data_IF_945565230846
#
_entry.id   IF_945565230846
#
_cell.length_a   1.000
_cell.length_b   1.000
_cell.length_c   1.000
_cell.angle_alpha   90.00
_cell.angle_beta   90.00
_cell.angle_gamma   90.00
#
_symmetry.space_group_name_H-M   'P 1'
#
loop_
_entity.id
_entity.type
_entity.pdbx_description
1 polymer ?
#
# COMPACT_ATOMS: atom_id res chain seq x y z
N UNK A 1 1.81 14.57 12.93
CA UNK A 1 2.58 15.60 13.79
C UNK A 1 2.27 16.68 13.31
N UNK A 2 2.29 17.51 12.62
CA UNK A 2 2.31 18.84 11.90
C UNK A 2 0.75 18.98 12.12
N UNK A 3 -0.25 18.51 12.00
CA UNK A 3 -1.64 19.10 11.90
C UNK A 3 -2.13 18.51 13.67
N UNK A 4 -2.79 19.47 14.65
CA UNK A 4 -2.51 19.20 15.47
C UNK A 4 -4.19 19.01 15.61
N UNK A 5 -4.69 18.64 14.74
CA UNK A 5 -6.58 18.21 14.72
C UNK A 5 -6.49 18.02 15.66
N UNK A 6 -8.40 17.95 16.31
CA UNK A 6 -8.73 17.45 17.50
C UNK A 6 -8.99 16.38 17.79
N UNK A 7 -8.61 15.88 18.40
CA UNK A 7 -8.72 14.16 18.49
C UNK A 7 -9.92 13.31 18.05
N UNK A 8 -10.93 13.86 18.04
CA UNK A 8 -12.15 12.97 17.36
C UNK A 8 -12.02 12.87 15.75
N UNK A 9 -11.53 14.44 14.81
CA UNK A 9 -10.94 14.17 13.63
C UNK A 9 -9.74 13.20 13.34
N UNK A 10 -9.07 13.44 14.13
CA UNK A 10 -7.67 11.91 13.84
C UNK A 10 -8.96 11.03 14.20
N UNK A 11 -9.33 10.20 14.83
CA UNK A 11 -10.02 9.05 14.89
C UNK A 11 -11.02 9.28 13.46
N UNK A 12 -11.43 9.97 13.60
CA UNK A 12 -12.29 9.60 12.13
C UNK A 12 -12.02 9.35 10.81
N UNK A 13 -10.64 10.57 11.06
CA UNK A 13 -9.70 10.23 9.70
C UNK A 13 -8.99 8.81 9.27
N UNK A 14 -8.98 8.09 10.67
CA UNK A 14 -8.03 6.95 10.77
C UNK A 14 -9.16 5.94 10.59
N UNK A 15 -10.82 6.06 10.72
CA UNK A 15 -11.43 5.12 10.16
C UNK A 15 -11.70 5.42 8.40
N UNK A 16 -11.78 6.23 8.23
CA UNK A 16 -12.28 6.67 6.57
C UNK A 16 -11.09 6.00 5.97
N UNK A 17 -9.93 6.12 6.51
CA UNK A 17 -8.73 5.82 5.34
C UNK A 17 -9.04 4.43 6.12
N UNK A 18 -8.82 4.02 7.10
CA UNK A 18 -9.28 2.43 7.13
C UNK A 18 -10.36 1.53 5.70
N UNK A 19 -11.65 2.30 6.15
CA UNK A 19 -12.75 1.73 5.47
C UNK A 19 -12.06 2.29 4.06
N UNK A 20 -11.39 3.46 3.29
CA UNK A 20 -11.24 3.47 1.75
C UNK A 20 -10.14 2.31 1.22
N UNK A 21 -9.20 1.87 2.24
CA UNK A 21 -8.22 1.10 1.60
C UNK A 21 -8.55 -0.25 1.83
N UNK A 22 -9.47 -0.36 2.69
CA UNK A 22 -10.10 -2.27 3.00
C UNK A 22 -10.31 -2.60 1.64
N UNK A 23 -11.21 -2.35 0.55
CA UNK A 23 -11.36 -3.40 -0.12
C UNK A 23 -10.24 -3.71 -1.70
N UNK A 24 -8.93 -2.40 -1.42
CA UNK A 24 -8.18 -2.39 -2.32
C UNK A 24 -7.59 -3.90 -2.47
N UNK A 25 -7.15 -4.54 -1.32
CA UNK A 25 -6.46 -5.87 -1.96
C UNK A 25 -7.75 -7.10 -2.69
N UNK A 26 -8.50 -6.94 -1.64
CA UNK A 26 -9.77 -7.80 -2.05
C UNK A 26 -10.09 -8.26 -3.95
N UNK A 27 -10.31 -6.95 -4.08
CA UNK A 27 -10.63 -6.03 -5.29
C UNK A 27 -9.12 -6.55 -6.41
N UNK A 28 -8.07 -6.49 -6.15
CA UNK A 28 -7.46 -6.55 -6.77
C UNK A 28 -7.29 -8.19 -7.37
N UNK A 29 -7.28 -9.20 -6.37
CA UNK A 29 -7.37 -10.45 -6.42
C UNK A 29 -8.26 -10.96 -7.07
N UNK A 30 -9.63 -10.64 -6.59
CA UNK A 30 -11.05 -10.93 -7.78
C UNK A 30 -10.73 -10.46 -9.31
N UNK A 31 -9.98 -9.30 -9.70
CA UNK A 31 -10.01 -9.40 -10.67
C UNK A 31 -8.60 -10.34 -11.35
N UNK A 32 -8.03 -10.99 -10.57
CA UNK A 32 -6.84 -11.82 -10.43
C UNK A 32 -7.07 -12.51 -12.14
N UNK A 33 -8.25 -13.28 -11.85
CA UNK A 33 -9.00 -14.12 -12.77
C UNK A 33 -8.58 -13.67 -14.41
N UNK A 34 -9.84 -12.86 -14.67
CA UNK A 34 -9.85 -12.10 -15.51
C UNK A 34 -8.56 -11.47 -16.13
N UNK A 35 -7.63 -11.51 -15.69
CA UNK A 35 -6.12 -10.97 -16.15
C UNK A 35 -5.58 -11.62 -16.63
N UNK A 36 -5.70 -13.08 -15.93
CA UNK A 36 -4.78 -14.12 -16.43
C UNK A 36 -4.84 -15.94 -17.05
N UNK A 37 -6.41 -15.29 -16.90
CA UNK A 37 -7.44 -16.95 -17.53
C UNK A 37 -7.49 -17.55 -15.64
N UNK A 38 -8.41 -18.51 -15.67
CA UNK A 38 -8.88 -19.50 -14.34
C UNK A 38 -7.47 -20.82 -14.16
N UNK A 39 -6.93 -21.00 -15.65
CA UNK A 39 -5.92 -22.10 -15.33
C UNK A 39 -4.33 -21.68 -14.44
N UNK A 40 -4.33 -19.89 -14.66
CA UNK A 40 -3.03 -18.92 -13.74
C UNK A 40 -3.24 -18.38 -12.52
N UNK A 41 -4.73 -18.02 -12.35
CA UNK A 41 -5.27 -17.38 -11.59
C UNK A 41 -4.49 -17.52 -10.09
N UNK A 42 -4.25 -19.02 -9.92
CA UNK A 42 -4.20 -20.03 -8.06
C UNK A 42 -2.65 -19.24 -7.63
N UNK A 43 -2.15 -19.51 -8.92
CA UNK A 43 -0.66 -19.13 -8.75
C UNK A 43 0.02 -17.57 -8.86
N UNK A 44 -0.92 -16.93 -9.52
CA UNK A 44 -0.92 -15.37 -9.64
C UNK A 44 -1.22 -15.03 -8.30
N UNK A 45 -2.51 -15.75 -7.84
CA UNK A 45 -3.12 -14.84 -6.36
C UNK A 45 -2.05 -15.73 -5.71
N UNK A 46 -1.28 -16.69 -5.57
CA UNK A 46 -0.24 -16.88 -4.29
C UNK A 46 1.18 -16.15 -4.39
N UNK A 47 1.35 -15.97 -5.83
CA UNK A 47 2.32 -15.14 -5.78
C UNK A 47 2.13 -13.52 -5.04
N UNK A 48 0.80 -12.93 -5.44
CA UNK A 48 0.62 -11.64 -5.08
C UNK A 48 0.37 -11.57 -3.39
N UNK A 49 -0.01 -12.68 -3.05
CA UNK A 49 -0.10 -12.68 -1.52
C UNK A 49 1.12 -13.10 -0.48
N UNK A 50 2.40 -13.88 -1.51
CA UNK A 50 3.47 -14.00 -0.75
C UNK A 50 4.47 -12.75 -0.98
N UNK A 51 4.10 -11.77 -1.91
CA UNK A 51 4.98 -10.66 -1.98
C UNK A 51 4.04 -9.73 -0.79
N UNK A 52 2.77 -9.46 -0.51
CA UNK A 52 2.13 -8.50 0.31
C UNK A 52 2.24 -9.19 1.62
N UNK A 53 2.83 -10.39 2.28
CA UNK A 53 2.90 -10.21 2.95
C UNK A 53 4.69 -10.38 3.36
N UNK A 54 5.34 -10.44 2.47
CA UNK A 54 6.81 -9.57 2.47
C UNK A 54 6.69 -8.45 2.73
N UNK A 55 5.86 -7.94 2.31
CA UNK A 55 5.69 -6.44 2.27
C UNK A 55 5.58 -6.53 3.25
N UNK A 56 4.38 -6.62 3.87
CA UNK A 56 4.34 -5.98 5.24
C UNK A 56 4.66 -6.43 6.62
N UNK A 57 6.00 -7.13 6.28
CA UNK A 57 6.79 -7.51 7.54
C UNK A 57 7.59 -6.82 7.65
N UNK A 58 8.38 -6.31 5.83
CA UNK A 58 9.47 -5.63 5.75
C UNK A 58 9.40 -3.62 6.10
N UNK A 59 7.97 -3.18 5.55
CA UNK A 59 8.22 -2.12 6.01
C UNK A 59 7.78 -1.43 7.18
N UNK A 60 7.18 -2.13 7.69
CA UNK A 60 7.42 -1.90 8.87
C UNK A 60 8.66 -1.79 9.96
N UNK A 61 9.12 -3.24 9.72
CA UNK A 61 10.92 -3.25 9.93
C UNK A 61 11.86 -2.44 9.57
N UNK A 62 11.62 -1.60 8.47
CA UNK A 62 12.34 -0.55 8.18
C UNK A 62 12.04 0.90 8.65
N UNK A 63 10.83 0.93 8.53
CA UNK A 63 10.05 2.15 9.39
C UNK A 63 10.87 2.07 10.76
N UNK A 64 10.90 1.25 11.56
CA UNK A 64 11.36 0.86 12.92
C UNK A 64 12.51 1.04 13.27
N UNK A 65 13.56 0.77 11.96
CA UNK A 65 15.43 1.09 11.99
C UNK A 65 15.09 2.50 11.55
N UNK A 66 14.73 3.27 10.66
CA UNK A 66 14.50 4.72 10.51
C UNK A 66 14.17 5.17 12.02
N UNK A 67 12.93 5.13 12.49
CA UNK A 67 13.00 5.79 13.53
C UNK A 67 13.57 5.67 14.37
N UNK A 68 14.27 5.01 14.74
CA UNK A 68 15.66 4.33 15.45
C UNK A 68 17.09 5.13 15.68
N UNK A 69 16.97 5.29 14.03
CA UNK A 69 18.57 5.73 13.46
C UNK A 69 18.72 6.93 13.61
N UNK A 70 17.45 7.93 12.33
CA UNK A 70 17.50 8.81 12.49
C UNK A 70 16.32 9.81 13.10
N UNK A 71 15.03 9.72 12.85
CA UNK A 71 14.28 10.23 14.08
C UNK A 71 12.47 9.74 13.60
N UNK A 72 11.67 9.76 14.65
CA UNK A 72 10.60 9.50 14.09
C UNK A 72 9.82 10.32 13.10
N UNK A 73 10.41 11.46 12.30
CA UNK A 73 10.03 12.20 11.33
C UNK A 73 10.12 11.70 9.28
N UNK A 74 11.32 10.78 9.92
CA UNK A 74 11.81 9.94 8.97
C UNK A 74 10.94 8.82 8.25
N UNK A 75 9.64 8.34 9.27
CA UNK A 75 8.61 7.50 8.47
C UNK A 75 7.64 8.70 7.43
N UNK A 76 7.60 9.46 8.59
CA UNK A 76 6.54 10.33 7.50
C UNK A 76 6.84 11.20 5.89
N UNK A 77 8.38 11.00 5.74
CA UNK A 77 9.12 11.36 4.63
C UNK A 77 9.14 9.84 3.77
N UNK A 78 9.39 9.17 4.79
CA UNK A 78 9.78 7.60 3.69
C UNK A 78 8.54 6.89 3.25
N UNK A 79 7.12 7.10 3.86
CA UNK A 79 5.95 6.84 3.74
C UNK A 79 5.75 8.25 2.71
N UNK A 80 5.74 9.32 2.43
CA UNK A 80 5.20 10.05 1.16
C UNK A 80 5.93 9.43 0.28
N UNK A 81 7.14 9.25 -0.21
CA UNK A 81 8.47 8.98 -0.74
C UNK A 81 7.70 7.45 -1.70
N UNK A 82 7.00 6.43 -0.28
CA UNK A 82 6.47 4.98 -1.09
C UNK A 82 5.27 5.23 -1.63
N UNK A 83 4.55 6.52 -1.24
CA UNK A 83 3.27 6.47 -1.73
C UNK A 83 3.58 7.68 -3.27
N UNK A 84 4.58 8.52 -3.16
CA UNK A 84 4.88 8.64 -4.85
C UNK A 84 5.47 7.84 -5.49
N UNK A 85 6.44 6.70 -5.28
CA UNK A 85 6.42 5.65 -6.57
C UNK A 85 5.99 4.80 -6.56
N UNK A 86 4.38 4.78 -5.79
CA UNK A 86 3.18 3.94 -6.26
C UNK A 86 2.57 4.59 -6.99
N UNK A 87 2.50 5.82 -6.94
CA UNK A 87 1.85 6.85 -7.84
C UNK A 87 2.38 6.74 -9.55
N UNK A 88 3.89 6.88 -9.21
CA UNK A 88 4.32 7.03 -10.45
C UNK A 88 4.22 5.67 -11.03
N UNK A 89 4.49 4.30 -10.33
CA UNK A 89 4.67 2.85 -10.62
C UNK A 89 2.91 2.82 -11.68
N UNK A 90 1.91 3.55 -10.40
CA UNK A 90 0.47 3.28 -11.02
C UNK A 90 0.05 3.71 -12.85
N UNK A 91 0.54 5.24 -12.54
CA UNK A 91 0.62 6.20 -13.92
C UNK A 91 1.26 5.48 -15.03
N UNK A 92 2.51 4.94 -14.75
CA UNK A 92 3.27 4.18 -15.67
C UNK A 92 2.52 3.04 -16.43
N UNK A 93 1.86 2.32 -15.30
CA UNK A 93 1.59 0.97 -15.68
C UNK A 93 0.20 1.20 -16.59
N UNK A 94 -0.26 1.99 -16.16
CA UNK A 94 -1.82 2.91 -16.98
C UNK A 94 -1.89 3.09 -18.00
N UNK A 95 -0.44 3.81 -18.39
CA UNK A 95 -0.63 4.72 -19.58
C UNK A 95 -0.39 3.48 -20.55
N UNK A 96 0.72 2.18 -20.28
CA UNK A 96 0.97 0.79 -21.37
C UNK A 96 -0.19 0.41 -21.48
N UNK A 97 -1.17 0.32 -20.71
CA UNK A 97 -2.46 -0.93 -20.89
C UNK A 97 -3.47 0.06 -22.03
N UNK A 98 -2.70 1.69 -22.13
CA UNK A 98 -4.29 2.48 -23.22
C UNK A 98 -2.93 2.85 -24.88
N UNK A 99 -1.85 2.30 -24.48
CA UNK A 99 -1.18 2.44 -25.53
C UNK A 99 -0.90 1.03 -26.70
#
# INVERSE_FOLDING_TARGET
>A
MWLNLSSVLSIAGIVIIGFAIAPVFPALVSDTKDRVGENHAGNTIGMQMSAASLGSAFIPAFMGILARQISLEAITAALTILFALLLIIYASATRRVKG
#
